data_IF_897766836587
#
_entry.id   IF_897766836587
#
_cell.length_a   1.000
_cell.length_b   1.000
_cell.length_c   1.000
_cell.angle_alpha   90.00
_cell.angle_beta   90.00
_cell.angle_gamma   90.00
#
_symmetry.space_group_name_H-M   'P 1'
#
loop_
_entity.id
_entity.type
_entity.pdbx_description
1 polymer ?
#
# COMPACT_ATOMS: atom_id res chain seq x y z
N UNK A 1 -26.44 76.47 -78.54
CA UNK A 1 -26.47 75.00 -79.61
C UNK A 1 -25.59 74.13 -78.95
N UNK A 2 -25.50 73.10 -78.42
CA UNK A 2 -26.75 71.49 -78.22
C UNK A 2 -25.49 70.77 -79.40
N UNK A 3 -25.41 69.62 -78.99
CA UNK A 3 -25.96 68.60 -78.35
C UNK A 3 -24.98 67.31 -78.07
N UNK A 4 -25.04 66.73 -76.34
CA UNK A 4 -25.83 65.55 -76.16
C UNK A 4 -25.30 64.48 -76.99
N UNK A 5 -24.88 63.61 -76.05
CA UNK A 5 -25.12 62.16 -76.01
C UNK A 5 -25.36 60.92 -74.80
N UNK A 6 -26.09 60.52 -74.63
CA UNK A 6 -26.69 59.71 -73.91
C UNK A 6 -26.28 58.94 -72.77
N UNK A 7 -26.67 58.32 -71.36
CA UNK A 7 -26.63 57.55 -70.30
C UNK A 7 -26.31 56.42 -70.28
N UNK A 8 -26.03 56.14 -68.96
CA UNK A 8 -25.39 54.79 -68.64
C UNK A 8 -25.60 54.55 -66.96
N UNK A 9 -26.63 53.80 -66.88
CA UNK A 9 -26.80 53.60 -65.46
C UNK A 9 -26.19 52.55 -64.56
N UNK A 10 -25.38 53.17 -63.75
CA UNK A 10 -24.85 52.16 -62.54
C UNK A 10 -25.27 52.44 -60.88
N UNK A 11 -25.83 51.24 -60.77
CA UNK A 11 -25.99 51.19 -59.97
C UNK A 11 -25.02 51.06 -58.54
N UNK A 12 -25.32 52.03 -57.39
CA UNK A 12 -24.72 52.29 -55.99
C UNK A 12 -24.13 50.77 -55.61
N UNK A 13 -22.99 50.79 -55.08
CA UNK A 13 -22.43 49.63 -54.10
C UNK A 13 -21.89 50.50 -52.85
N UNK A 14 -22.70 49.86 -51.88
CA UNK A 14 -22.27 50.76 -50.81
C UNK A 14 -21.21 50.26 -49.65
N UNK A 15 -20.32 51.06 -49.02
CA UNK A 15 -19.32 50.74 -48.47
C UNK A 15 -19.48 49.48 -47.42
N UNK A 16 -18.75 48.93 -46.90
CA UNK A 16 -18.89 47.93 -45.61
C UNK A 16 -18.11 48.54 -44.31
N UNK A 17 -19.26 48.38 -43.64
CA UNK A 17 -19.11 48.71 -42.78
C UNK A 17 -17.72 47.82 -41.51
N UNK A 18 -17.06 48.35 -40.89
CA UNK A 18 -15.70 47.58 -40.34
C UNK A 18 -15.94 47.61 -38.63
N UNK A 19 -16.10 46.07 -38.38
CA UNK A 19 -16.09 45.68 -36.60
C UNK A 19 -14.97 46.29 -35.90
N UNK A 20 -15.05 46.84 -34.93
CA UNK A 20 -13.86 47.33 -34.05
C UNK A 20 -13.74 45.77 -33.19
N UNK A 21 -12.11 44.94 -33.54
CA UNK A 21 -11.90 44.21 -32.75
C UNK A 21 -11.22 44.24 -30.96
N UNK A 22 -11.87 44.60 -30.17
CA UNK A 22 -11.22 44.68 -29.18
C UNK A 22 -10.69 43.30 -28.56
N UNK A 23 -9.45 43.27 -28.73
CA UNK A 23 -8.97 42.27 -28.27
C UNK A 23 -8.53 42.53 -26.09
N UNK A 24 -9.88 41.83 -25.86
CA UNK A 24 -9.64 41.68 -24.35
C UNK A 24 -8.60 40.60 -24.24
N UNK A 25 -7.84 42.39 -23.16
CA UNK A 25 -6.42 41.48 -22.73
C UNK A 25 -7.30 40.46 -21.20
N UNK A 26 -7.38 39.45 -21.52
CA UNK A 26 -8.08 38.95 -20.43
C UNK A 26 -6.49 38.35 -19.13
N UNK A 27 -5.87 39.54 -18.85
CA UNK A 27 -5.45 40.08 -17.31
C UNK A 27 -5.89 38.46 -16.35
N UNK A 28 -4.83 37.84 -16.28
CA UNK A 28 -5.04 36.37 -15.26
C UNK A 28 -4.51 37.36 -14.18
N UNK A 29 -5.93 37.14 -13.31
CA UNK A 29 -5.74 38.35 -12.33
C UNK A 29 -4.85 36.31 -11.11
N UNK A 30 -3.41 36.95 -11.25
CA UNK A 30 -2.50 36.00 -10.32
C UNK A 30 -3.62 36.04 -9.07
N UNK A 31 -4.46 35.14 -8.26
CA UNK A 31 -4.26 34.76 -7.32
C UNK A 31 -3.29 34.29 -6.45
N UNK A 32 -2.77 35.55 -6.39
CA UNK A 32 -1.42 35.09 -5.41
C UNK A 32 -1.89 34.68 -3.88
N UNK A 33 -2.60 33.29 -4.15
CA UNK A 33 -2.94 32.25 -3.02
C UNK A 33 -1.63 32.45 -1.92
N UNK A 34 -2.54 33.51 -0.99
CA UNK A 34 -1.94 33.16 0.30
C UNK A 34 -0.99 32.33 0.81
N UNK A 35 0.50 32.58 0.75
CA UNK A 35 1.49 31.51 0.88
C UNK A 35 1.54 30.74 1.96
N UNK A 36 0.93 30.07 1.94
CA UNK A 36 0.51 29.01 3.28
C UNK A 36 2.09 28.94 3.59
N UNK A 37 2.45 28.91 5.07
CA UNK A 37 3.66 28.50 5.78
C UNK A 37 4.00 26.88 5.82
N UNK A 38 4.94 26.60 6.06
CA UNK A 38 4.98 24.89 5.89
C UNK A 38 4.10 24.43 6.85
N UNK A 39 3.68 24.67 7.58
CA UNK A 39 3.23 24.21 8.80
C UNK A 39 1.61 24.16 8.15
N UNK A 40 0.61 24.97 7.39
CA UNK A 40 -0.53 25.23 7.15
C UNK A 40 -0.51 24.22 5.39
N UNK A 41 0.55 24.01 4.94
CA UNK A 41 0.65 23.26 3.38
C UNK A 41 1.01 22.03 3.86
N UNK A 42 1.92 21.68 5.01
CA UNK A 42 1.09 20.44 5.71
C UNK A 42 0.31 19.42 6.20
N UNK A 43 -0.90 20.71 7.00
CA UNK A 43 -2.15 20.53 7.69
C UNK A 43 -2.82 19.89 6.29
N UNK A 44 -3.07 20.77 5.13
CA UNK A 44 -3.60 20.84 4.25
C UNK A 44 -3.50 19.44 3.33
N UNK A 45 -2.27 18.93 3.07
CA UNK A 45 -2.07 17.91 2.29
C UNK A 45 -2.47 16.85 3.54
N UNK A 46 -2.45 16.50 4.74
CA UNK A 46 -3.11 15.32 5.34
C UNK A 46 -4.17 15.65 5.94
N UNK A 47 -4.95 16.52 5.87
CA UNK A 47 -6.47 16.92 5.69
C UNK A 47 -7.23 16.26 4.29
N UNK A 48 -6.75 16.64 2.85
CA UNK A 48 -7.60 15.97 1.89
C UNK A 48 -7.25 14.84 1.48
N UNK A 49 -5.71 14.05 1.69
CA UNK A 49 -5.68 12.66 1.44
C UNK A 49 -6.22 11.58 2.18
N UNK A 50 -7.00 11.29 1.52
CA UNK A 50 -8.05 10.09 2.32
C UNK A 50 -6.44 8.91 2.31
N UNK A 51 -6.18 9.55 3.77
CA UNK A 51 -5.15 8.29 4.31
C UNK A 51 -5.87 7.48 5.25
N UNK A 52 -5.96 6.67 5.49
CA UNK A 52 -5.99 5.71 6.88
C UNK A 52 -5.03 6.41 7.98
N UNK A 53 -5.50 5.75 9.21
CA UNK A 53 -5.13 6.11 10.66
C UNK A 53 -3.48 5.90 10.36
N UNK A 54 -3.15 4.71 9.98
CA UNK A 54 -1.77 4.18 9.69
C UNK A 54 -0.93 4.88 8.77
N UNK A 55 -1.04 5.39 7.71
CA UNK A 55 -0.64 5.59 6.27
C UNK A 55 -0.36 7.46 6.62
N UNK A 56 -1.42 8.25 7.40
CA UNK A 56 -1.50 9.62 8.29
C UNK A 56 -0.59 9.60 9.11
N UNK A 57 -0.19 8.56 9.84
CA UNK A 57 0.58 8.68 10.77
C UNK A 57 2.02 8.71 10.75
N UNK A 58 2.50 7.51 9.44
CA UNK A 58 3.99 7.71 8.53
C UNK A 58 3.68 8.68 7.85
N UNK A 59 2.75 9.33 7.11
CA UNK A 59 3.28 10.71 5.87
C UNK A 59 3.23 12.04 7.28
N UNK A 60 2.65 12.18 8.45
CA UNK A 60 2.51 13.02 9.48
C UNK A 60 3.92 12.98 9.88
N UNK A 61 4.71 12.15 10.03
CA UNK A 61 5.76 12.05 10.70
C UNK A 61 7.02 12.37 9.64
N UNK A 62 7.13 12.09 8.13
CA UNK A 62 7.78 12.25 7.42
C UNK A 62 7.65 14.39 7.18
N UNK A 63 6.70 14.99 7.13
CA UNK A 63 6.54 15.82 6.67
C UNK A 63 6.88 16.84 8.37
N UNK A 64 6.52 16.02 9.18
CA UNK A 64 6.98 16.77 10.33
C UNK A 64 8.17 16.96 10.86
N UNK A 65 9.42 15.71 9.86
CA UNK A 65 10.91 16.28 9.98
C UNK A 65 11.04 16.84 8.81
N UNK A 66 10.28 17.77 7.82
CA UNK A 66 10.27 18.98 6.41
C UNK A 66 10.08 19.90 7.21
N UNK A 67 9.31 20.05 8.37
CA UNK A 67 8.76 21.39 9.16
C UNK A 67 9.87 21.62 9.74
N UNK A 68 10.77 21.10 10.66
CA UNK A 68 11.40 20.99 12.02
C UNK A 68 12.77 21.28 10.69
N UNK A 69 12.96 20.72 9.87
CA UNK A 69 14.21 21.33 9.04
C UNK A 69 13.64 23.25 8.61
N UNK A 70 12.88 23.16 8.00
CA UNK A 70 12.25 24.67 7.20
C UNK A 70 11.88 25.55 7.96
N UNK A 71 11.75 25.24 9.73
CA UNK A 71 10.59 26.03 10.16
C UNK A 71 9.20 26.14 9.76
N UNK A 72 8.11 26.16 10.96
CA UNK A 72 6.79 25.80 10.91
C UNK A 72 6.29 26.93 9.86
N UNK A 73 6.92 28.29 10.64
CA UNK A 73 6.40 29.88 9.98
C UNK A 73 6.70 30.47 9.05
N UNK A 74 7.66 29.33 8.14
CA UNK A 74 8.83 29.54 7.02
C UNK A 74 7.50 29.97 5.85
N UNK A 75 7.18 30.63 5.03
CA UNK A 75 6.63 30.64 3.65
C UNK A 75 7.25 29.70 2.78
N UNK A 76 6.38 28.96 2.30
CA UNK A 76 6.77 27.60 1.56
C UNK A 76 7.72 27.51 0.38
N UNK A 77 7.38 28.98 -0.39
CA UNK A 77 8.14 29.23 -1.64
C UNK A 77 9.89 29.17 -1.20
N UNK A 78 10.03 29.53 0.03
CA UNK A 78 11.61 28.78 0.19
C UNK A 78 11.84 27.85 -0.38
N UNK A 79 10.70 26.96 -0.74
CA UNK A 79 11.26 25.43 -1.59
C UNK A 79 10.87 25.81 -3.42
N UNK A 80 10.83 27.44 -3.49
CA UNK A 80 11.26 27.94 -5.06
C UNK A 80 12.25 27.97 -5.25
N UNK A 81 13.06 28.37 -3.94
CA UNK A 81 14.13 29.30 -4.74
C UNK A 81 15.62 28.13 -5.00
N UNK A 82 16.64 28.92 -6.32
CA UNK A 82 17.21 28.18 -6.85
C UNK A 82 18.02 27.29 -5.86
N UNK A 83 18.42 27.41 -4.78
CA UNK A 83 19.18 26.51 -3.96
C UNK A 83 18.52 26.02 -2.91
N UNK A 84 16.95 25.28 -3.05
CA UNK A 84 16.46 24.63 -2.31
C UNK A 84 16.33 23.35 -2.55
N UNK A 85 16.65 22.94 -3.79
CA UNK A 85 16.92 21.50 -4.48
C UNK A 85 17.86 20.81 -3.94
N UNK A 86 19.35 21.39 -3.75
CA UNK A 86 20.86 21.64 -3.46
C UNK A 86 20.52 21.21 -1.84
N UNK A 87 19.95 22.51 -0.93
CA UNK A 87 19.49 21.98 0.29
C UNK A 87 18.75 21.18 0.72
N UNK A 88 17.83 20.89 0.25
CA UNK A 88 16.56 19.77 0.39
C UNK A 88 17.38 18.43 0.05
N UNK A 89 18.13 18.24 -0.86
CA UNK A 89 19.17 16.95 -1.52
C UNK A 89 19.44 17.08 0.23
N UNK A 90 20.68 17.66 0.39
CA UNK A 90 22.06 17.46 1.82
C UNK A 90 21.11 16.91 2.85
N UNK A 91 19.90 17.84 3.35
CA UNK A 91 19.26 17.65 4.53
C UNK A 91 18.94 16.28 4.19
N UNK A 92 17.87 15.57 3.10
CA UNK A 92 17.31 14.05 3.11
C UNK A 92 18.35 13.00 3.08
N UNK A 93 19.90 13.68 2.77
CA UNK A 93 21.15 12.63 2.95
C UNK A 93 21.45 12.55 4.06
N UNK A 94 21.52 13.89 4.93
CA UNK A 94 22.23 13.98 6.43
C UNK A 94 21.20 12.81 7.31
N UNK A 95 19.86 13.45 6.92
CA UNK A 95 18.67 12.90 7.40
C UNK A 95 18.58 11.14 7.54
N UNK A 96 18.87 11.08 6.54
CA UNK A 96 18.00 9.30 5.84
C UNK A 96 18.87 8.94 5.63
N UNK A 97 20.03 9.21 5.24
CA UNK A 97 21.69 8.33 5.04
C UNK A 97 22.10 6.72 5.03
N UNK A 98 21.79 7.24 7.15
CA UNK A 98 22.30 5.83 7.28
C UNK A 98 21.09 5.03 7.97
N UNK A 99 19.92 4.89 7.35
CA UNK A 99 18.76 4.43 7.44
C UNK A 99 18.74 3.44 6.08
N UNK A 100 17.63 2.37 6.81
CA UNK A 100 17.46 1.34 5.73
C UNK A 100 16.83 1.43 4.37
N UNK A 101 17.26 1.36 3.02
CA UNK A 101 17.26 1.73 1.78
C UNK A 101 15.62 1.73 1.64
N UNK A 102 14.78 0.85 2.46
CA UNK A 102 13.10 0.48 2.09
C UNK A 102 12.65 2.34 2.77
N UNK A 103 13.45 2.58 3.77
CA UNK A 103 12.57 3.68 4.68
C UNK A 103 13.11 4.59 3.59
N UNK A 104 14.49 4.90 3.06
CA UNK A 104 14.73 6.56 2.19
C UNK A 104 13.36 6.32 1.26
N UNK A 105 13.52 5.08 0.46
CA UNK A 105 12.18 5.14 -0.71
C UNK A 105 11.07 5.70 0.23
N UNK A 106 10.41 5.40 0.63
CA UNK A 106 9.32 5.64 1.45
C UNK A 106 9.53 7.14 1.86
N UNK A 107 10.32 7.78 2.35
CA UNK A 107 10.52 9.23 2.87
C UNK A 107 10.56 10.02 1.67
N UNK A 108 11.24 9.68 0.52
CA UNK A 108 10.91 10.05 -0.74
C UNK A 108 9.63 10.50 -1.66
N UNK A 109 9.03 9.51 -1.02
CA UNK A 109 7.57 9.42 -2.54
C UNK A 109 6.78 10.20 -1.29
N UNK A 110 6.93 10.11 0.25
CA UNK A 110 6.12 11.34 0.51
C UNK A 110 6.35 12.36 0.19
N UNK A 111 7.74 12.71 0.29
CA UNK A 111 7.80 14.37 0.02
C UNK A 111 7.85 14.59 -1.54
N UNK A 112 7.86 13.58 -2.74
CA UNK A 112 7.57 13.86 -4.14
C UNK A 112 5.99 14.25 -3.69
N UNK A 113 5.18 13.49 -2.72
CA UNK A 113 3.83 13.43 -2.52
C UNK A 113 3.04 14.64 -2.39
N UNK A 114 3.83 15.50 -1.50
CA UNK A 114 3.35 16.73 -0.81
C UNK A 114 3.83 17.52 -1.94
N UNK A 115 5.02 17.62 -1.93
CA UNK A 115 5.45 19.05 -3.41
C UNK A 115 4.47 19.10 -4.62
N UNK A 116 4.27 17.34 -4.92
CA UNK A 116 3.03 17.47 -6.31
C UNK A 116 1.83 17.89 -5.97
N UNK A 117 1.09 17.60 -4.57
CA UNK A 117 -0.03 18.21 -4.70
C UNK A 117 0.04 20.09 -3.86
N UNK A 118 1.13 20.21 -3.58
CA UNK A 118 1.42 21.65 -3.28
C UNK A 118 1.60 22.39 -4.38
N UNK A 119 2.60 21.96 -5.26
CA UNK A 119 2.61 22.42 -6.73
C UNK A 119 0.94 22.50 -7.80
N UNK A 120 0.30 21.20 -7.52
CA UNK A 120 -1.22 20.98 -8.26
C UNK A 120 -2.08 22.71 -7.88
N UNK A 121 -1.83 22.88 -6.58
CA UNK A 121 -2.64 24.21 -5.90
C UNK A 121 -1.69 25.55 -6.20
N UNK A 122 -0.77 25.36 -7.30
CA UNK A 122 -0.17 26.61 -7.29
C UNK A 122 0.22 27.25 -6.07
N UNK A 123 0.88 26.51 -5.32
CA UNK A 123 1.82 26.73 -4.16
C UNK A 123 3.10 26.97 -4.00
N UNK A 124 3.59 26.02 -4.83
CA UNK A 124 5.31 25.43 -5.58
C UNK A 124 4.82 26.05 -6.89
N UNK A 125 5.93 26.59 -7.71
CA UNK A 125 5.80 26.50 -9.06
C UNK A 125 7.00 25.49 -9.77
N UNK A 126 8.15 25.33 -8.64
CA UNK A 126 9.07 24.60 -9.51
C UNK A 126 9.19 23.05 -8.27
N UNK A 127 9.81 21.79 -8.81
CA UNK A 127 10.11 20.42 -7.91
C UNK A 127 11.52 20.76 -7.39
N UNK A 128 11.10 20.72 -5.99
CA UNK A 128 12.36 20.61 -5.37
C UNK A 128 12.77 19.34 -4.88
N UNK A 129 12.21 18.25 -5.42
CA UNK A 129 12.49 16.86 -5.61
C UNK A 129 13.32 16.54 -6.69
N UNK A 130 13.26 17.16 -7.49
CA UNK A 130 13.86 16.70 -8.91
C UNK A 130 15.29 16.42 -8.70
N UNK A 131 15.96 16.38 -8.12
CA UNK A 131 17.40 15.96 -7.64
C UNK A 131 17.31 15.19 -6.70
N UNK A 132 16.85 15.09 -5.86
CA UNK A 132 16.47 13.74 -5.23
C UNK A 132 16.76 11.68 -5.96
N UNK A 133 17.65 11.39 -5.72
CA UNK A 133 18.26 10.28 -6.74
C UNK A 133 17.16 9.53 -5.46
N UNK A 134 16.19 8.39 -6.51
CA UNK A 134 15.70 7.11 -5.85
C UNK A 134 16.80 6.03 -5.27
N UNK A 135 17.08 5.86 -4.39
CA UNK A 135 18.36 4.52 -3.87
C UNK A 135 17.66 3.09 -4.58
N UNK A 136 18.30 2.61 -5.45
CA UNK A 136 18.56 1.32 -5.67
C UNK A 136 18.03 0.11 -4.16
N UNK A 137 16.83 -0.56 -4.04
CA UNK A 137 16.66 -1.15 -3.23
C UNK A 137 16.93 -2.21 -3.89
N UNK A 138 17.61 -3.38 -3.43
CA UNK A 138 18.32 -4.72 -3.86
C UNK A 138 17.12 -5.61 -3.32
N UNK A 139 15.93 -6.40 -3.54
CA UNK A 139 15.33 -7.30 -3.56
C UNK A 139 16.01 -8.41 -2.54
N UNK A 140 15.64 -8.25 -1.40
CA UNK A 140 16.05 -9.07 0.11
C UNK A 140 15.35 -10.14 -0.37
N UNK A 141 16.21 -11.39 -0.50
CA UNK A 141 15.72 -12.60 -1.12
C UNK A 141 15.97 -13.44 0.45
N UNK A 142 16.13 -13.20 1.38
CA UNK A 142 16.85 -13.82 2.91
C UNK A 142 15.65 -14.34 4.30
N UNK A 143 14.31 -13.47 3.46
CA UNK A 143 13.35 -13.32 4.66
C UNK A 143 12.40 -14.51 4.72
N UNK A 144 12.53 -15.52 3.53
CA UNK A 144 12.15 -16.50 3.46
C UNK A 144 12.36 -17.59 4.64
N UNK A 145 11.77 -18.36 5.57
CA UNK A 145 11.75 -19.58 6.38
C UNK A 145 11.50 -20.58 5.15
N UNK A 146 13.38 -21.71 5.80
CA UNK A 146 13.44 -23.00 4.67
C UNK A 146 11.91 -23.98 5.29
N UNK A 147 11.46 -24.81 4.42
CA UNK A 147 10.36 -25.55 4.75
C UNK A 147 10.61 -27.20 6.19
N UNK A 148 12.35 -26.86 6.07
CA UNK A 148 12.71 -27.69 7.46
C UNK A 148 12.19 -26.72 8.97
N UNK A 149 12.93 -25.13 8.58
CA UNK A 149 12.70 -24.52 9.77
C UNK A 149 11.03 -24.39 9.98
N UNK A 150 10.01 -24.07 9.03
CA UNK A 150 8.57 -24.32 8.93
C UNK A 150 8.04 -25.86 9.73
N UNK A 151 8.77 -26.92 9.13
CA UNK A 151 8.32 -28.55 9.72
C UNK A 151 8.49 -28.16 11.56
N UNK A 152 10.11 -27.71 11.49
CA UNK A 152 10.17 -27.49 13.22
C UNK A 152 9.09 -27.12 14.22
N UNK A 153 9.08 -26.05 13.29
CA UNK A 153 7.72 -24.74 13.84
C UNK A 153 6.74 -25.64 14.19
N UNK A 154 6.18 -26.35 13.18
CA UNK A 154 4.67 -26.84 12.80
C UNK A 154 4.77 -28.02 14.17
N UNK A 155 5.77 -29.05 14.46
CA UNK A 155 5.84 -29.66 15.54
C UNK A 155 6.55 -28.66 17.02
N UNK A 156 6.70 -27.90 17.08
CA UNK A 156 7.19 -27.18 18.39
C UNK A 156 6.12 -27.63 19.65
N UNK A 157 6.68 -28.31 20.70
CA UNK A 157 6.35 -28.10 21.87
C UNK A 157 5.72 -26.88 22.34
N UNK A 158 4.81 -27.21 23.42
CA UNK A 158 4.81 -26.02 24.56
C UNK A 158 3.93 -24.02 23.76
N UNK A 159 3.73 -24.60 22.22
CA UNK A 159 2.99 -23.76 21.44
C UNK A 159 1.43 -24.19 22.04
N UNK A 160 0.62 -23.49 22.33
CA UNK A 160 -0.58 -22.98 22.15
C UNK A 160 -1.95 -23.19 21.16
N UNK A 161 -2.77 -23.42 21.35
CA UNK A 161 -3.86 -24.07 19.99
C UNK A 161 -3.92 -23.14 19.08
N UNK A 162 -4.05 -21.74 19.80
CA UNK A 162 -4.19 -20.34 18.94
C UNK A 162 -3.48 -20.13 18.45
N UNK A 163 -2.13 -19.98 18.77
CA UNK A 163 -1.09 -19.46 18.27
C UNK A 163 -0.45 -20.38 16.99
N UNK A 164 -0.50 -21.66 17.11
CA UNK A 164 -0.73 -22.68 16.03
C UNK A 164 -1.41 -22.96 15.03
N UNK A 165 -2.97 -22.60 15.47
CA UNK A 165 -3.70 -22.06 14.43
C UNK A 165 -3.63 -21.39 13.66
N UNK A 166 -3.29 -20.02 14.42
CA UNK A 166 -2.99 -18.53 13.58
C UNK A 166 -1.93 -19.01 12.52
N UNK A 167 -0.62 -19.21 13.33
CA UNK A 167 0.42 -19.40 12.41
C UNK A 167 0.56 -20.57 11.13
N UNK A 168 -0.50 -21.45 11.56
CA UNK A 168 -0.38 -22.07 10.46
C UNK A 168 -1.44 -21.68 9.35
N UNK A 169 -2.77 -20.75 9.64
CA UNK A 169 -3.67 -20.33 8.46
C UNK A 169 -2.23 -18.86 7.91
N UNK A 170 -1.84 -18.30 8.76
CA UNK A 170 -1.10 -17.28 8.21
C UNK A 170 -0.35 -17.92 7.24
N UNK A 171 0.64 -18.85 7.35
CA UNK A 171 1.40 -19.15 6.50
C UNK A 171 0.25 -20.02 4.91
N UNK A 172 -0.41 -21.27 5.45
CA UNK A 172 -1.04 -21.75 4.49
C UNK A 172 -2.51 -20.56 3.15
N UNK A 173 -3.25 -19.70 4.27
CA UNK A 173 -3.49 -18.79 2.95
C UNK A 173 -2.52 -17.74 2.34
N UNK A 174 -1.52 -17.47 3.01
CA UNK A 174 -0.44 -15.88 2.42
C UNK A 174 -1.40 -14.91 2.55
N UNK A 175 -2.27 -14.37 3.45
CA UNK A 175 -3.22 -14.01 3.70
C UNK A 175 -2.42 -12.87 4.52
N UNK A 176 -2.90 -11.36 4.70
CA UNK A 176 -2.03 -10.38 5.53
C UNK A 176 -2.49 -10.72 7.27
N UNK A 177 -1.29 -10.60 7.83
CA UNK A 177 -1.69 -11.09 9.52
C UNK A 177 -2.94 -11.02 10.22
N UNK A 178 -3.52 -8.89 9.88
CA UNK A 178 -4.81 -8.54 10.32
C UNK A 178 -5.84 -8.77 9.59
N UNK A 179 -5.78 -9.10 8.37
CA UNK A 179 -7.10 -9.81 8.01
C UNK A 179 -7.43 -10.84 8.70
N UNK A 180 -6.34 -11.72 8.71
CA UNK A 180 -6.81 -13.14 9.55
C UNK A 180 -7.50 -12.99 11.17
N UNK A 181 -6.48 -11.82 11.84
CA UNK A 181 -6.74 -11.57 13.31
C UNK A 181 -8.30 -10.95 13.50
N UNK A 182 -8.63 -10.16 12.38
CA UNK A 182 -9.74 -9.54 12.32
C UNK A 182 -11.08 -10.19 11.64
N UNK A 183 -10.71 -11.55 11.54
CA UNK A 183 -11.86 -12.56 11.05
C UNK A 183 -12.77 -12.30 12.64
N UNK A 184 -14.12 -12.71 12.11
CA UNK A 184 -14.90 -13.89 13.35
C UNK A 184 -15.48 -14.83 12.45
N UNK A 185 -16.22 -15.53 13.12
CA UNK A 185 -16.75 -17.19 13.10
C UNK A 185 -17.28 -17.23 11.99
N UNK A 186 -18.40 -16.01 11.90
CA UNK A 186 -19.08 -15.64 10.58
C UNK A 186 -18.52 -15.81 9.60
N UNK A 187 -17.35 -15.46 9.41
CA UNK A 187 -16.49 -15.13 8.45
C UNK A 187 -16.18 -16.75 7.60
N UNK A 188 -16.18 -17.82 8.44
CA UNK A 188 -15.24 -18.82 7.98
C UNK A 188 -16.43 -19.59 7.44
N UNK A 189 -15.86 -20.24 6.54
CA UNK A 189 -16.80 -21.23 5.74
C UNK A 189 -15.42 -22.46 5.90
N UNK A 190 -15.64 -23.21 6.98
CA UNK A 190 -14.64 -24.65 7.36
C UNK A 190 -15.21 -25.62 6.70
N UNK A 191 -15.82 -26.18 5.73
CA UNK A 191 -16.39 -27.11 4.90
C UNK A 191 -15.20 -26.61 3.61
N UNK A 192 -15.75 -25.82 3.15
CA UNK A 192 -14.59 -25.07 2.00
C UNK A 192 -13.82 -24.70 1.88
N UNK A 193 -12.71 -24.25 3.41
CA UNK A 193 -11.82 -24.31 3.56
C UNK A 193 -11.31 -22.66 3.29
N UNK A 194 -12.52 -21.87 3.04
CA UNK A 194 -12.10 -20.33 2.80
C UNK A 194 -12.99 -19.07 3.69
N UNK A 195 -12.12 -18.31 4.10
CA UNK A 195 -12.93 -16.85 4.43
C UNK A 195 -13.09 -16.09 4.30
N UNK A 196 -13.86 -15.11 4.49
CA UNK A 196 -14.31 -14.00 3.94
C UNK A 196 -13.16 -13.04 5.03
N UNK A 197 -12.49 -11.78 4.05
CA UNK A 197 -11.72 -10.84 4.40
C UNK A 197 -12.09 -9.38 3.99
N UNK A 198 -12.07 -8.50 4.35
CA UNK A 198 -12.20 -7.21 3.75
C UNK A 198 -10.66 -6.54 3.64
N UNK A 199 -10.89 -6.07 1.88
CA UNK A 199 -9.47 -5.41 1.45
C UNK A 199 -9.75 -4.32 1.84
N UNK A 200 -8.61 -3.53 1.36
CA UNK A 200 -8.51 -1.91 1.28
C UNK A 200 -9.68 -1.56 0.65
N UNK A 201 -10.71 -0.67 0.83
CA UNK A 201 -11.55 -0.02 0.44
C UNK A 201 -12.91 -0.94 0.55
N UNK A 202 -13.05 -1.70 1.35
CA UNK A 202 -14.58 -2.23 1.78
C UNK A 202 -14.44 -3.49 1.10
N UNK A 203 -13.57 -3.91 0.14
CA UNK A 203 -14.12 -5.07 -1.31
C UNK A 203 -13.67 -6.81 -0.13
N UNK A 204 -15.28 -7.14 -0.30
CA UNK A 204 -15.22 -8.51 0.36
C UNK A 204 -14.13 -9.52 -0.20
N UNK A 205 -13.36 -9.90 0.03
CA UNK A 205 -12.09 -10.77 -0.76
C UNK A 205 -12.72 -12.38 -0.06
N UNK A 206 -12.06 -13.57 -0.33
CA UNK A 206 -11.80 -14.70 -0.03
C UNK A 206 -10.35 -15.16 0.10
N UNK A 207 -9.76 -15.53 1.64
CA UNK A 207 -8.86 -16.33 1.72
C UNK A 207 -9.08 -18.10 1.81
N UNK A 208 -8.15 -18.81 1.21
CA UNK A 208 -8.27 -19.93 1.20
C UNK A 208 -7.09 -20.49 1.76
N UNK A 209 -7.16 -21.71 2.86
CA UNK A 209 -6.26 -22.33 3.32
C UNK A 209 -6.19 -24.28 3.47
N UNK A 210 -5.25 -24.89 3.72
CA UNK A 210 -5.03 -26.09 3.32
C UNK A 210 -5.51 -27.18 4.68
N UNK A 211 -4.96 -28.41 4.58
CA UNK A 211 -5.58 -28.99 5.42
C UNK A 211 -4.83 -29.05 7.43
N UNK A 212 -3.54 -28.09 7.53
CA UNK A 212 -3.16 -28.01 8.64
C UNK A 212 -4.10 -26.79 9.64
N UNK A 213 -4.21 -25.97 8.78
CA UNK A 213 -5.48 -25.22 9.46
C UNK A 213 -6.80 -25.41 9.47
N UNK A 214 -7.11 -26.35 8.58
CA UNK A 214 -8.45 -26.76 8.96
C UNK A 214 -8.38 -27.51 10.11
N UNK A 215 -7.83 -28.26 10.31
CA UNK A 215 -7.50 -29.80 11.66
C UNK A 215 -7.81 -28.37 12.45
N UNK A 216 -7.14 -27.41 13.16
CA UNK A 216 -6.83 -26.67 13.90
C UNK A 216 -8.02 -25.53 13.77
N UNK A 217 -8.04 -25.30 13.52
CA UNK A 217 -9.60 -24.09 13.95
C UNK A 217 -10.77 -25.15 14.19
N UNK A 218 -11.26 -25.86 13.70
CA UNK A 218 -12.74 -26.63 14.48
C UNK A 218 -12.36 -26.54 16.20
N UNK A 219 -10.86 -27.00 16.80
CA UNK A 219 -10.60 -27.31 17.71
C UNK A 219 -10.22 -25.85 18.67
N UNK A 220 -10.17 -24.88 17.87
CA UNK A 220 -9.87 -23.90 18.79
C UNK A 220 -11.01 -23.40 19.05
N UNK A 221 -11.78 -23.18 17.95
CA UNK A 221 -13.55 -22.63 18.00
C UNK A 221 -14.34 -23.34 19.22
N UNK A 222 -14.07 -24.58 19.52
CA UNK A 222 -14.43 -25.46 20.41
C UNK A 222 -15.93 -24.78 20.64
N UNK A 223 -16.79 -25.31 19.71
CA UNK A 223 -18.17 -25.46 19.71
C UNK A 223 -18.51 -23.82 19.17
N UNK A 224 -17.90 -22.56 19.52
CA UNK A 224 -18.06 -21.04 19.32
C UNK A 224 -18.79 -20.82 17.80
N UNK A 225 -19.78 -19.99 17.84
CA UNK A 225 -20.23 -19.65 16.30
C UNK A 225 -20.25 -18.52 16.09
N UNK A 226 -20.21 -17.37 17.26
CA UNK A 226 -20.29 -16.55 16.92
C UNK A 226 -18.77 -15.56 17.67
N UNK A 227 -18.39 -14.28 17.21
CA UNK A 227 -17.51 -13.33 17.34
C UNK A 227 -16.15 -13.64 17.02
N UNK A 228 -14.79 -12.81 17.56
CA UNK A 228 -13.79 -13.29 16.99
C UNK A 228 -13.24 -14.90 17.45
N UNK A 229 -12.36 -14.93 15.98
CA UNK A 229 -11.76 -16.24 15.99
C UNK A 229 -10.63 -17.00 16.76
N UNK A 230 -9.65 -15.08 16.71
CA UNK A 230 -8.64 -15.36 17.82
C UNK A 230 -8.71 -14.75 18.70
N UNK A 231 -9.04 -15.16 19.98
CA UNK A 231 -9.01 -14.27 21.24
C UNK A 231 -8.02 -13.96 22.06
N UNK A 232 -7.74 -12.79 22.80
CA UNK A 232 -6.58 -12.91 23.82
C UNK A 232 -6.80 -13.66 24.92
N UNK A 233 -5.96 -14.09 26.21
CA UNK A 233 -5.89 -14.82 26.54
C UNK A 233 -6.95 -14.14 28.43
N UNK A 234 -6.72 -13.23 28.09
CA UNK A 234 -7.12 -12.25 29.45
C UNK A 234 -8.24 -11.39 28.60
N UNK A 235 -9.58 -11.00 29.13
CA UNK A 235 -10.40 -10.22 29.73
C UNK A 235 -9.55 -8.74 29.27
N UNK A 236 -10.26 -7.73 28.77
CA UNK A 236 -9.64 -6.36 28.25
C UNK A 236 -10.12 -5.61 29.62
N UNK A 237 -8.68 -5.11 30.40
CA UNK A 237 -8.59 -4.36 31.52
C UNK A 237 -9.14 -2.74 30.90
N UNK A 238 -9.26 -2.53 29.75
CA UNK A 238 -9.70 -1.30 29.37
C UNK A 238 -10.77 -1.48 28.64
N UNK A 239 -11.72 -0.06 28.16
CA UNK A 239 -12.81 -0.47 26.97
C UNK A 239 -12.00 -0.80 25.87
N UNK A 240 -12.79 -2.15 24.99
CA UNK A 240 -12.46 -1.99 23.83
C UNK A 240 -14.05 -1.92 22.92
N UNK A 241 -13.97 -1.85 21.45
CA UNK A 241 -14.95 -1.80 21.01
C UNK A 241 -15.96 -3.42 21.18
N UNK A 242 -17.00 -2.84 21.60
CA UNK A 242 -17.91 -4.34 21.39
C UNK A 242 -17.57 -5.20 20.10
N UNK A 243 -17.65 -4.90 18.92
CA UNK A 243 -17.13 -6.01 17.98
C UNK A 243 -16.25 -6.51 17.90
N UNK A 244 -15.16 -6.39 18.88
CA UNK A 244 -13.46 -7.16 19.21
C UNK A 244 -13.61 -7.67 20.37
N UNK A 245 -15.07 -7.94 21.16
CA UNK A 245 -15.30 -8.66 22.59
C UNK A 245 -16.22 -10.07 21.67
N UNK A 246 -15.88 -10.83 22.25
CA UNK A 246 -16.80 -12.25 22.02
C UNK A 246 -17.39 -12.38 23.10
N UNK A 247 -18.98 -12.45 22.60
CA UNK A 247 -19.82 -12.96 23.09
C UNK A 247 -20.40 -13.38 24.05
N UNK A 248 -19.64 -14.53 23.78
CA UNK A 248 -19.83 -15.59 24.72
C UNK A 248 -18.76 -15.54 25.98
N UNK A 249 -17.23 -15.33 26.11
CA UNK A 249 -15.97 -15.51 27.02
C UNK A 249 -15.76 -13.86 27.38
N UNK A 250 -16.47 -12.73 26.71
CA UNK A 250 -16.26 -11.54 27.27
C UNK A 250 -14.69 -11.31 26.74
N UNK A 251 -13.94 -12.01 26.51
CA UNK A 251 -12.20 -11.81 25.90
C UNK A 251 -12.70 -10.69 24.96
N UNK A 252 -11.24 -10.53 24.74
CA UNK A 252 -10.89 -9.32 23.38
C UNK A 252 -10.76 -10.20 22.49
N UNK A 253 -10.55 -9.47 21.24
CA UNK A 253 -9.77 -10.04 20.45
C UNK A 253 -8.30 -9.80 20.21
N UNK A 254 -7.43 -10.78 19.48
CA UNK A 254 -5.98 -10.83 19.31
C UNK A 254 -5.73 -9.91 18.61
N UNK A 255 -5.00 -8.79 19.51
CA UNK A 255 -3.99 -7.74 18.74
C UNK A 255 -3.02 -8.43 17.99
N UNK A 256 -2.61 -7.66 17.03
CA UNK A 256 -1.44 -7.64 15.68
C UNK A 256 -0.24 -7.47 16.73
N UNK A 257 0.12 -6.73 17.95
CA UNK A 257 1.17 -6.28 18.64
C UNK A 257 1.13 -7.23 19.72
N UNK A 258 0.32 -8.03 20.04
CA UNK A 258 0.67 -8.91 21.03
C UNK A 258 0.66 -10.58 20.33
N UNK A 259 0.01 -10.92 18.65
CA UNK A 259 0.03 -12.01 17.86
C UNK A 259 1.78 -11.67 17.46
N UNK A 260 2.10 -10.69 17.18
CA UNK A 260 3.59 -10.77 16.80
C UNK A 260 4.85 -10.91 17.63
N UNK A 261 4.32 -10.98 19.00
CA UNK A 261 5.25 -10.59 20.20
C UNK A 261 5.66 -12.12 20.57
N UNK A 262 4.26 -12.57 20.22
CA UNK A 262 4.47 -13.95 21.09
C UNK A 262 4.99 -15.21 19.78
N UNK A 263 4.49 -14.34 18.60
CA UNK A 263 5.11 -15.27 17.35
C UNK A 263 7.06 -14.98 17.56
N UNK A 264 7.50 -14.03 17.76
CA UNK A 264 8.67 -13.40 18.00
C UNK A 264 9.05 -14.16 19.06
N UNK A 265 8.86 -14.02 20.36
CA UNK A 265 9.40 -14.72 21.47
C UNK A 265 9.09 -16.38 21.19
N UNK A 266 8.30 -17.09 20.46
CA UNK A 266 8.47 -18.65 19.97
C UNK A 266 9.44 -18.85 19.40
N UNK A 267 9.90 -18.04 18.11
CA UNK A 267 10.65 -18.13 17.37
C UNK A 267 12.15 -17.53 17.01
N UNK A 268 12.51 -17.06 18.34
CA UNK A 268 13.90 -16.36 18.34
C UNK A 268 13.75 -15.19 17.35
N UNK A 269 12.95 -14.33 17.26
CA UNK A 269 12.64 -12.90 16.51
C UNK A 269 11.97 -12.87 15.17
N UNK A 270 11.78 -14.27 14.85
CA UNK A 270 11.23 -13.74 13.40
C UNK A 270 9.97 -13.29 13.72
N UNK A 271 9.46 -12.66 12.37
CA UNK A 271 7.93 -11.90 12.45
C UNK A 271 7.08 -12.38 11.53
N UNK A 272 6.04 -12.39 11.86
CA UNK A 272 4.61 -12.89 11.03
C UNK A 272 4.58 -12.46 9.56
N UNK A 273 5.29 -11.58 9.03
CA UNK A 273 5.29 -10.86 7.70
C UNK A 273 6.28 -12.44 6.92
N UNK A 274 7.02 -12.98 7.50
CA UNK A 274 8.04 -14.15 7.05
C UNK A 274 7.30 -15.71 6.57
N UNK A 275 5.90 -15.13 7.38
CA UNK A 275 5.61 -16.49 6.65
C UNK A 275 4.47 -16.59 5.77
N UNK A 276 4.31 -14.87 5.83
CA UNK A 276 3.63 -14.89 4.22
C UNK A 276 4.48 -14.90 3.20
N UNK A 277 5.57 -14.27 3.55
CA UNK A 277 6.66 -14.33 2.74
C UNK A 277 7.41 -15.67 1.88
N UNK A 278 7.46 -16.66 3.22
CA UNK A 278 7.71 -18.24 2.81
C UNK A 278 6.59 -18.77 2.46
N UNK A 279 5.46 -18.38 2.11
CA UNK A 279 4.27 -18.91 1.28
C UNK A 279 4.43 -18.61 0.05
N UNK A 280 4.43 -17.41 -0.47
CA UNK A 280 4.41 -17.15 -1.60
C UNK A 280 5.87 -17.27 -2.36
N UNK A 281 6.67 -17.31 -1.61
CA UNK A 281 8.49 -17.94 -1.93
C UNK A 281 8.16 -19.47 -2.33
N UNK A 282 7.68 -20.38 -1.57
CA UNK A 282 7.57 -21.57 -1.36
C UNK A 282 6.45 -22.13 -2.84
N UNK A 283 5.02 -21.35 -2.26
CA UNK A 283 4.51 -21.50 -4.07
C UNK A 283 5.17 -21.14 -5.04
N UNK A 284 5.51 -20.01 -5.17
CA UNK A 284 6.50 -19.78 -6.47
C UNK A 284 7.80 -21.00 -6.93
N UNK A 285 7.83 -21.29 -5.77
CA UNK A 285 9.28 -22.62 -6.19
C UNK A 285 8.34 -23.91 -6.45
N UNK A 286 6.96 -23.99 -6.27
CA UNK A 286 6.49 -25.49 -6.39
C UNK A 286 5.56 -25.05 -7.76
N UNK A 287 5.89 -23.98 -8.40
CA UNK A 287 5.65 -23.86 -10.02
C UNK A 287 4.22 -22.87 -9.93
N UNK A 288 3.69 -22.47 -8.92
CA UNK A 288 2.65 -21.54 -9.13
C UNK A 288 3.07 -20.28 -9.98
N UNK A 289 1.94 -20.20 -10.89
CA UNK A 289 1.76 -19.33 -11.63
C UNK A 289 1.63 -18.03 -10.91
N UNK A 290 2.02 -16.58 -11.96
CA UNK A 290 1.62 -15.52 -11.22
C UNK A 290 0.35 -15.04 -11.23
N UNK A 291 -0.38 -15.54 -11.99
CA UNK A 291 -1.96 -14.79 -11.87
C UNK A 291 -2.51 -15.52 -10.90
N UNK A 292 -2.28 -16.79 -10.53
CA UNK A 292 -2.57 -17.82 -9.03
C UNK A 292 -2.00 -16.91 -7.89
N UNK A 293 -0.65 -16.87 -7.83
CA UNK A 293 -0.49 -16.17 -6.75
C UNK A 293 -0.63 -14.67 -6.46
N UNK A 294 -1.28 -14.02 -7.28
CA UNK A 294 -1.74 -12.61 -7.16
C UNK A 294 -3.14 -12.95 -7.01
N UNK A 295 -4.07 -13.77 -7.47
CA UNK A 295 -5.27 -14.14 -6.61
C UNK A 295 -5.32 -14.43 -5.31
N UNK A 296 -4.37 -15.55 -4.56
CA UNK A 296 -3.95 -16.40 -3.43
C UNK A 296 -3.65 -14.97 -2.95
N UNK A 297 -2.65 -14.04 -2.84
CA UNK A 297 -1.76 -13.32 -2.19
C UNK A 297 -3.06 -12.10 -1.85
N UNK A 298 -3.40 -12.01 -2.86
CA UNK A 298 -4.63 -10.71 -3.09
C UNK A 298 -3.37 -8.94 -2.69
N UNK A 299 -2.55 -9.55 -3.64
CA UNK A 299 -1.47 -8.37 -4.48
C UNK A 299 -2.12 -7.36 -5.65
N UNK A 300 -2.22 -5.77 -5.30
CA UNK A 300 -2.95 -5.34 -5.93
C UNK A 300 -1.97 -4.96 -7.58
N UNK A 301 -1.25 -5.39 -7.39
CA UNK A 301 0.00 -5.17 -8.39
C UNK A 301 0.97 -6.51 -8.55
N UNK A 302 1.36 -6.86 -9.68
CA UNK A 302 2.31 -8.10 -10.54
C UNK A 302 3.66 -7.25 -10.14
N UNK A 303 3.85 -6.37 -10.01
CA UNK A 303 5.18 -5.86 -9.75
C UNK A 303 5.53 -6.09 -8.06
N UNK A 304 4.50 -6.23 -7.35
CA UNK A 304 4.62 -6.69 -5.85
C UNK A 304 4.55 -7.46 -5.55
N UNK A 305 4.93 -8.84 -6.96
CA UNK A 305 5.12 -10.45 -6.59
C UNK A 305 6.48 -10.39 -7.54
N UNK A 306 6.77 -9.76 -7.94
CA UNK A 306 8.38 -10.15 -9.07
C UNK A 306 9.00 -10.69 -8.27
N UNK A 307 9.14 -10.36 -6.88
CA UNK A 307 10.00 -10.71 -5.89
C UNK A 307 10.19 -12.33 -5.32
N UNK A 308 8.82 -12.76 -6.06
CA UNK A 308 8.69 -14.31 -6.21
C UNK A 308 8.42 -15.22 -7.29
N UNK A 309 8.29 -14.46 -8.20
CA UNK A 309 7.86 -14.98 -9.69
C UNK A 309 9.33 -15.22 -10.12
N UNK A 310 10.10 -16.17 -9.96
CA UNK A 310 11.02 -17.12 -10.36
C UNK A 310 11.33 -18.16 -10.36
N UNK A 311 10.57 -19.11 -11.39
CA UNK A 311 10.71 -20.12 -11.43
C UNK A 311 12.58 -20.60 -11.59
N UNK A 312 12.81 -21.63 -10.88
CA UNK A 312 14.10 -22.59 -10.67
C UNK A 312 13.83 -23.24 -12.32
N UNK A 313 15.57 -23.47 -12.90
CA UNK A 313 15.51 -24.48 -13.87
C UNK A 313 14.68 -25.72 -13.44
N UNK A 314 14.91 -26.33 -12.28
CA UNK A 314 14.33 -27.54 -11.88
C UNK A 314 12.64 -27.66 -11.88
N UNK A 315 12.48 -26.13 -11.66
CA UNK A 315 10.67 -26.29 -11.58
C UNK A 315 10.18 -25.70 -12.93
N UNK A 316 10.99 -25.82 -13.91
CA UNK A 316 10.43 -25.58 -15.31
C UNK A 316 10.60 -27.06 -16.01
N UNK A 317 11.70 -27.87 -15.79
CA UNK A 317 11.80 -28.97 -16.02
C UNK A 317 10.50 -30.30 -15.72
N UNK A 318 10.30 -30.16 -14.19
CA UNK A 318 9.28 -30.22 -13.85
C UNK A 318 7.89 -30.34 -14.13
N UNK A 319 7.70 -29.18 -14.30
CA UNK A 319 6.38 -28.36 -15.40
C UNK A 319 6.37 -28.82 -16.63
N UNK A 320 7.70 -28.92 -17.56
CA UNK A 320 7.31 -29.81 -18.73
C UNK A 320 7.22 -31.16 -18.62
N UNK A 321 8.38 -31.88 -17.85
CA UNK A 321 7.89 -33.30 -17.71
C UNK A 321 6.42 -33.56 -16.96
N UNK A 322 5.74 -33.10 -16.34
CA UNK A 322 4.41 -33.32 -16.06
C UNK A 322 3.43 -32.79 -16.76
N UNK A 323 3.86 -32.29 -18.08
CA UNK A 323 3.03 -32.06 -19.21
C UNK A 323 3.29 -31.98 -20.90
N UNK A 324 4.43 -33.34 -20.36
CA UNK A 324 4.88 -34.01 -21.51
C UNK A 324 3.51 -34.85 -21.90
N UNK A 325 2.71 -34.75 -23.45
CA UNK A 325 1.85 -35.09 -24.00
C UNK A 325 2.70 -36.80 -23.81
N UNK A 326 3.89 -37.08 -24.52
CA UNK A 326 4.72 -37.81 -24.77
C UNK A 326 5.22 -38.77 -23.46
N UNK A 327 4.72 -39.19 -22.31
CA UNK A 327 5.83 -39.26 -21.44
C UNK A 327 6.08 -40.89 -21.80
N UNK A 328 7.60 -40.21 -21.40
CA UNK A 328 8.82 -41.58 -21.58
C UNK A 328 8.46 -42.94 -20.86
N UNK A 329 7.83 -43.55 -21.39
CA UNK A 329 7.49 -45.27 -20.77
C UNK A 329 8.68 -46.04 -20.26
N UNK A 330 8.53 -46.07 -18.62
CA UNK A 330 9.63 -46.31 -18.47
C UNK A 330 10.00 -48.29 -18.48
#
# INVERSE_FOLDING_TARGET
MEAATRPRLLRRRAAPVQPACAVRRVVRLERRASTGTVATAIGAFLAEHDLNAGSRRVYAGALRALQEHLGADTALTVLDEPQAAAQLAGWFRRRYGRTAPATRVRQLAILRSACGFWRRRGWLSTDPTAGLERPRVPLDRTRALTREQLAALWRRDGVPLRERAFWRLLYESAARANELLSLDIEDLDLANKRARVSSKGGAVEWVFWQTGAALLLPRLLAGRTIGPVFLADRQPTRAVPTVDRCPLTGRARLSYRRAAQLFSQATAGWTLHQLRHSALTHAAEDGTSTPLLLARSRHASARSLERYARPSPEAVARELAERDPAPRRR
#
